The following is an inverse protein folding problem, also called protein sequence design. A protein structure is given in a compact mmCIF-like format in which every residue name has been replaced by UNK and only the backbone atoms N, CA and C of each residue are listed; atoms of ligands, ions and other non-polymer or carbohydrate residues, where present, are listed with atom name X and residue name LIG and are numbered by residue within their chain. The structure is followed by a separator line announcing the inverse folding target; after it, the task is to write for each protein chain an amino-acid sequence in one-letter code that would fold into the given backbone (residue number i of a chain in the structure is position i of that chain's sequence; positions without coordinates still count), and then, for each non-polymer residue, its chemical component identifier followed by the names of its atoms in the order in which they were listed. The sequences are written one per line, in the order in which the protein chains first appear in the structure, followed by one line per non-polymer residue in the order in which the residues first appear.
data_IF_867023191246
#
_entry.id   IF_867023191246
#
_cell.length_a   1.000
_cell.length_b   1.000
_cell.length_c   1.000
_cell.angle_alpha   90.00
_cell.angle_beta   90.00
_cell.angle_gamma   90.00
#
_symmetry.space_group_name_H-M   'P 1'
#
loop_
_entity.id
_entity.type
_entity.pdbx_description
1 polymer ?
#
# COMPACT_ATOMS: atom_id res chain seq x y z
N UNK A 1 32.41 8.62 10.04
CA UNK A 1 31.07 8.75 9.76
C UNK A 1 30.53 8.45 11.24
N UNK A 2 29.73 9.99 11.14
CA UNK A 2 28.49 9.73 12.24
C UNK A 2 27.97 8.37 12.42
N UNK A 3 27.58 8.17 13.81
CA UNK A 3 26.95 7.15 14.28
C UNK A 3 25.14 6.79 13.64
N UNK A 4 24.59 7.92 13.40
CA UNK A 4 23.57 8.27 12.85
C UNK A 4 23.71 7.57 10.99
N UNK A 5 24.74 8.21 10.36
CA UNK A 5 24.83 7.41 8.98
C UNK A 5 25.10 6.22 8.92
N UNK A 6 25.90 5.58 10.21
CA UNK A 6 26.34 4.06 10.07
C UNK A 6 24.72 3.45 10.44
N UNK A 7 24.26 3.49 11.25
CA UNK A 7 22.32 3.91 11.90
C UNK A 7 21.57 3.20 10.69
N UNK A 8 21.59 4.93 9.90
CA UNK A 8 20.88 4.38 8.66
C UNK A 8 21.06 3.54 7.78
N UNK A 9 22.23 3.20 7.09
CA UNK A 9 23.03 2.11 6.54
C UNK A 9 23.03 0.77 6.92
N UNK A 10 22.66 0.73 8.36
CA UNK A 10 22.14 -0.66 8.49
C UNK A 10 20.86 -0.98 8.21
N UNK A 11 19.94 -0.10 8.64
CA UNK A 11 18.39 -0.12 8.69
C UNK A 11 18.25 -0.38 6.86
N UNK A 12 18.91 0.31 6.23
CA UNK A 12 19.06 -0.09 4.69
C UNK A 12 18.95 -1.07 4.00
N UNK A 13 20.32 -2.06 4.90
CA UNK A 13 20.95 -2.90 4.47
C UNK A 13 19.70 -4.16 4.63
N UNK A 14 19.37 -3.87 6.29
CA UNK A 14 18.50 -4.84 6.56
C UNK A 14 16.61 -4.82 5.33
N UNK A 15 16.72 -3.72 5.40
CA UNK A 15 15.05 -3.39 4.42
C UNK A 15 15.39 -4.87 2.81
N UNK A 16 17.23 -3.79 2.25
CA UNK A 16 17.06 -4.63 1.29
C UNK A 16 17.22 -5.66 1.30
N UNK A 17 17.72 -6.76 3.03
CA UNK A 17 18.18 -7.99 2.43
C UNK A 17 16.91 -9.06 2.90
N UNK A 18 15.46 -7.74 3.61
CA UNK A 18 14.20 -8.57 3.72
C UNK A 18 13.80 -9.68 2.16
N UNK A 19 13.38 -10.94 2.92
CA UNK A 19 13.02 -11.63 1.54
C UNK A 19 11.30 -10.96 1.12
N UNK A 20 10.98 -10.01 1.58
CA UNK A 20 9.52 -9.61 1.21
C UNK A 20 9.84 -8.56 0.16
N UNK A 21 10.99 -7.69 0.36
CA UNK A 21 11.41 -6.78 -0.53
C UNK A 21 11.51 -7.25 -2.03
N UNK A 22 12.56 -8.90 -1.85
CA UNK A 22 12.48 -9.32 -3.22
C UNK A 22 11.56 -10.16 -4.15
N UNK A 23 10.13 -10.65 -3.43
CA UNK A 23 8.92 -10.75 -4.02
C UNK A 23 8.52 -9.54 -4.71
N UNK A 24 8.22 -8.34 -3.84
CA UNK A 24 7.83 -7.10 -4.39
C UNK A 24 8.47 -6.20 -5.43
N UNK A 25 10.02 -6.85 -5.83
CA UNK A 25 10.24 -6.04 -6.96
C UNK A 25 10.21 -7.11 -8.16
N UNK A 26 10.02 -8.35 -7.86
CA UNK A 26 9.77 -9.10 -8.46
C UNK A 26 8.40 -9.10 -9.17
N UNK A 27 7.64 -9.15 -8.47
CA UNK A 27 6.25 -8.09 -9.12
C UNK A 27 6.05 -6.78 -9.71
N UNK A 28 7.06 -5.92 -9.73
CA UNK A 28 7.13 -4.98 -10.22
C UNK A 28 7.93 -5.11 -11.72
N UNK A 29 8.64 -5.75 -11.27
CA UNK A 29 9.52 -6.07 -12.69
C UNK A 29 8.56 -6.45 -13.81
N UNK A 30 6.99 -7.04 -13.36
CA UNK A 30 6.29 -7.53 -14.29
C UNK A 30 5.38 -6.25 -15.22
N UNK A 31 5.88 -4.99 -14.76
CA UNK A 31 5.24 -4.02 -15.11
C UNK A 31 3.69 -4.11 -15.56
N UNK A 32 2.91 -4.50 -14.68
CA UNK A 32 1.43 -4.83 -14.92
C UNK A 32 0.86 -3.14 -15.30
N UNK A 33 0.00 -3.45 -15.93
CA UNK A 33 -0.71 -2.02 -16.05
C UNK A 33 -2.06 -2.06 -14.80
N UNK A 34 -2.52 -1.18 -14.52
CA UNK A 34 -2.65 -0.87 -13.15
C UNK A 34 -3.59 1.00 -13.00
N UNK A 35 -5.25 0.66 -13.48
CA UNK A 35 -5.78 1.56 -12.99
C UNK A 35 -6.11 1.81 -11.23
N UNK A 36 -6.30 3.02 -10.68
CA UNK A 36 -6.52 3.04 -9.48
C UNK A 36 -7.90 3.99 -9.66
N UNK A 37 -7.89 4.04 -8.25
CA UNK A 37 -9.71 4.57 -7.98
C UNK A 37 -9.79 4.37 -6.71
N UNK A 38 -11.09 5.47 -6.04
CA UNK A 38 -10.96 5.32 -4.42
C UNK A 38 -12.87 5.62 -4.54
N UNK A 39 -13.10 4.82 -3.62
CA UNK A 39 -14.31 4.77 -3.44
C UNK A 39 -14.46 4.55 -1.76
N UNK A 40 -15.46 3.86 -1.42
CA UNK A 40 -15.45 3.18 0.24
C UNK A 40 -14.21 2.05 0.14
N UNK A 41 -13.25 2.13 -0.80
CA UNK A 41 -12.22 0.96 -0.88
C UNK A 41 -10.97 2.33 -1.61
N UNK A 42 -10.02 1.91 -0.93
CA UNK A 42 -8.95 1.87 -2.19
C UNK A 42 -8.57 0.82 -3.25
N UNK A 43 -9.39 1.47 -4.40
CA UNK A 43 -9.49 0.46 -5.45
C UNK A 43 -8.53 -0.32 -6.34
N UNK A 44 -7.48 -1.17 -7.01
CA UNK A 44 -6.28 -1.34 -7.68
C UNK A 44 -6.98 -2.57 -8.63
N UNK A 45 -7.20 -1.97 -10.20
CA UNK A 45 -7.04 -3.02 -10.83
C UNK A 45 -5.92 -3.37 -11.75
N UNK A 46 -5.69 -4.94 -12.42
CA UNK A 46 -4.86 -4.70 -12.96
C UNK A 46 -5.13 -5.96 -14.37
N UNK A 47 -4.36 -5.97 -14.42
CA UNK A 47 -4.39 -6.48 -15.70
C UNK A 47 -3.25 -8.08 -15.85
N UNK A 48 -3.29 -8.48 -14.48
CA UNK A 48 -1.95 -9.43 -13.65
C UNK A 48 -2.51 -10.47 -13.79
N UNK A 49 -1.92 -11.64 -14.19
CA UNK A 49 -2.00 -12.91 -14.44
C UNK A 49 -0.99 -13.17 -12.42
N UNK A 50 -0.81 -12.23 -12.11
CA UNK A 50 0.01 -12.59 -10.51
C UNK A 50 -0.35 -12.83 -9.43
N UNK A 51 -1.71 -13.23 -9.85
CA UNK A 51 -2.80 -13.15 -8.64
C UNK A 51 -2.43 -14.15 -7.07
N UNK A 52 -2.03 -14.80 -7.49
CA UNK A 52 -1.22 -15.86 -5.96
C UNK A 52 -0.29 -14.81 -5.47
N UNK A 53 0.62 -14.11 -6.71
CA UNK A 53 1.96 -13.97 -5.70
C UNK A 53 1.48 -12.27 -5.21
N UNK A 54 0.34 -11.96 -5.65
CA UNK A 54 -0.11 -10.74 -5.36
C UNK A 54 -1.10 -11.20 -3.74
N UNK A 55 -1.81 -12.09 -3.70
CA UNK A 55 -2.33 -12.47 -2.22
C UNK A 55 -1.36 -13.33 -1.08
N UNK A 56 -0.32 -13.86 -1.99
CA UNK A 56 0.99 -14.40 -0.80
C UNK A 56 1.58 -13.17 -0.63
N UNK A 57 2.24 -12.21 -1.35
CA UNK A 57 2.67 -11.07 -0.43
C UNK A 57 1.88 -10.10 0.25
N UNK A 58 0.59 -9.95 0.03
CA UNK A 58 -0.28 -9.24 0.88
C UNK A 58 -0.83 -10.25 2.34
N UNK A 59 -0.73 -11.26 2.33
CA UNK A 59 -0.45 -12.40 3.58
C UNK A 59 0.33 -11.73 4.33
N UNK A 60 1.79 -11.43 3.76
CA UNK A 60 2.96 -11.52 4.40
C UNK A 60 3.09 -10.15 5.24
N UNK A 61 2.11 -8.77 4.49
CA UNK A 61 2.13 -7.64 4.70
C UNK A 61 1.18 -7.07 6.01
N UNK A 62 0.69 -8.70 6.80
CA UNK A 62 -0.08 -8.56 7.49
C UNK A 62 0.24 -8.57 9.07
N UNK A 63 -0.03 -7.27 10.17
CA UNK A 63 -1.33 -6.85 9.87
C UNK A 63 -1.72 -5.52 8.95
N UNK A 64 -3.16 -5.69 8.34
CA UNK A 64 -3.67 -4.88 8.06
C UNK A 64 -4.57 -4.44 8.86
N UNK A 65 -3.98 -2.69 9.34
CA UNK A 65 -4.80 -1.97 10.31
C UNK A 65 -5.71 -1.05 9.57
N UNK A 66 -5.37 -0.31 8.48
CA UNK A 66 -6.15 0.87 7.72
C UNK A 66 -6.54 0.23 6.44
N UNK A 67 -7.79 0.82 6.04
CA UNK A 67 -8.39 0.67 4.88
C UNK A 67 -9.52 0.27 4.53
N UNK A 68 -10.66 -0.20 3.83
CA UNK A 68 -9.95 -1.40 2.86
C UNK A 68 -9.38 -1.60 1.83
N UNK A 69 -9.14 -2.35 1.34
CA UNK A 69 -8.00 -2.35 0.03
C UNK A 69 -8.69 -3.51 -0.98
N UNK A 70 -8.79 -2.74 -2.07
CA UNK A 70 -8.86 -4.14 -2.78
C UNK A 70 -8.41 -3.95 -4.48
N UNK A 71 -7.42 -5.12 -4.54
CA UNK A 71 -6.59 -5.74 -5.97
C UNK A 71 -7.31 -6.82 -6.80
N UNK A 72 -7.92 -6.15 -7.66
CA UNK A 72 -8.47 -7.05 -8.69
C UNK A 72 -10.23 -7.40 -7.94
N UNK A 73 -9.84 -8.93 -8.02
CA UNK A 73 -10.43 -9.89 -7.22
C UNK A 73 -10.80 -10.31 -5.73
N UNK A 74 -9.69 -9.70 -5.22
CA UNK A 74 -8.91 -9.38 -4.08
C UNK A 74 -9.50 -8.44 -2.98
N UNK A 75 -10.05 -8.54 -1.87
CA UNK A 75 -10.37 -7.71 -1.05
C UNK A 75 -9.93 -8.04 0.22
N UNK A 76 -9.18 -7.01 0.37
CA UNK A 76 -8.49 -7.25 1.66
C UNK A 76 -9.50 -6.43 2.69
N UNK A 77 -9.94 -7.27 3.86
CA UNK A 77 -10.28 -6.21 5.03
C UNK A 77 -9.71 -6.24 5.74
N UNK A 78 -9.76 -4.71 6.41
CA UNK A 78 -8.83 -4.56 7.04
C UNK A 78 -9.40 -4.26 8.61
N UNK A 79 -8.60 -3.69 9.66
CA UNK A 79 -9.11 -3.81 10.97
C UNK A 79 -9.67 -2.92 11.24
N UNK A 80 -9.54 -1.69 10.69
CA UNK A 80 -10.28 0.01 10.67
C UNK A 80 -10.80 -0.08 9.62
N UNK A 81 -12.50 0.18 9.21
CA UNK A 81 -12.96 0.16 8.03
C UNK A 81 -13.20 2.17 8.10
N UNK A 82 -11.70 2.45 7.42
CA UNK A 82 -11.18 4.01 7.41
C UNK A 82 -12.16 4.69 6.82
N UNK A 83 -12.67 4.21 5.35
CA UNK A 83 -13.81 5.41 5.02
C UNK A 83 -14.72 5.90 5.59
N UNK A 84 -14.98 4.77 6.71
CA UNK A 84 -16.43 5.40 7.40
C UNK A 84 -15.94 6.87 8.16
N UNK A 85 -14.80 7.37 8.41
CA UNK A 85 -13.94 8.32 9.19
C UNK A 85 -14.31 8.78 8.16
N UNK A 86 -13.14 8.88 6.94
CA UNK A 86 -13.06 9.48 5.86
C UNK A 86 -14.60 10.21 4.72
N UNK A 87 -15.29 9.54 4.93
CA UNK A 87 -16.51 9.80 4.53
C UNK A 87 -17.30 10.91 5.53
N UNK A 88 -17.75 11.05 6.69
CA UNK A 88 -17.81 12.03 7.58
C UNK A 88 -17.23 12.83 7.23
N UNK A 89 -15.83 13.01 7.38
CA UNK A 89 -15.19 14.03 7.21
C UNK A 89 -14.91 14.93 5.97
N UNK A 90 -15.29 14.52 4.73
CA UNK A 90 -15.03 14.75 3.05
C UNK A 90 -15.54 15.94 2.88
N UNK A 91 -16.99 15.99 3.49
CA UNK A 91 -18.33 17.25 2.84
C UNK A 91 -17.57 18.36 3.84
N UNK A 92 -16.75 18.67 4.70
CA UNK A 92 -15.93 19.72 5.13
C UNK A 92 -14.55 19.68 4.80
N UNK A 93 -14.26 18.90 4.26
CA UNK A 93 -12.77 19.21 3.66
C UNK A 93 -12.48 19.77 2.29
N UNK A 94 -13.22 20.59 2.08
CA UNK A 94 -13.27 21.26 -0.01
C UNK A 94 -11.86 22.14 -0.06
N UNK A 95 -11.14 22.89 0.98
CA UNK A 95 -9.69 23.50 1.73
C UNK A 95 -8.77 23.19 1.09
N UNK A 96 -8.57 21.62 0.75
CA UNK A 96 -7.75 20.79 0.47
C UNK A 96 -7.41 20.33 -0.81
N UNK A 97 -8.72 20.84 -1.76
CA UNK A 97 -8.65 20.55 -2.79
C UNK A 97 -7.22 21.31 -3.49
N UNK A 98 -6.59 20.81 -4.53
CA UNK A 98 -5.27 21.43 -5.54
C UNK A 98 -4.09 21.37 -4.23
N UNK A 99 -4.25 20.91 -3.14
CA UNK A 99 -3.32 21.54 -1.44
C UNK A 99 -2.24 20.51 -2.09
N UNK A 100 -1.17 20.95 -1.74
CA UNK A 100 0.24 19.63 -1.07
C UNK A 100 -0.42 18.98 0.43
N UNK A 101 -0.55 18.45 0.43
CA UNK A 101 -1.46 17.61 2.05
C UNK A 101 -0.09 16.76 2.93
N UNK A 102 0.24 17.11 4.32
CA UNK A 102 0.87 16.17 4.60
C UNK A 102 -0.23 15.20 5.36
N UNK A 103 -0.03 14.00 5.43
CA UNK A 103 -0.32 13.10 6.27
C UNK A 103 0.49 12.07 7.39
#
# INVERSE_FOLDING_TARGET
MSRIKMQENLLKKQFLNHPLYAKIQELKALNLACNFSLDDSVNLSTNSQAKDEILAITKELKPWRKGPFKIDDLFIDTEWQSFIKFNILKPFMNEISQKCVAD
#
